data_IF_291204497357
#
_entry.id   IF_291204497357
#
_cell.length_a   1.000
_cell.length_b   1.000
_cell.length_c   1.000
_cell.angle_alpha   90.00
_cell.angle_beta   90.00
_cell.angle_gamma   90.00
#
_symmetry.space_group_name_H-M   'P 1'
#
loop_
_entity.id
_entity.type
_entity.pdbx_description
1 polymer ?
#
# COMPACT_ATOMS: atom_id res chain seq x y z
N UNK A 1 -26.88 -37.74 -0.50
CA UNK A 1 -26.59 -36.80 -1.47
C UNK A 1 -27.37 -35.77 -1.61
N UNK A 2 -26.60 -34.06 -1.19
CA UNK A 2 -26.86 -33.23 -1.55
C UNK A 2 -26.15 -31.92 -1.75
N UNK A 3 -25.31 -32.36 -2.83
CA UNK A 3 -24.24 -32.10 -3.49
C UNK A 3 -24.70 -30.75 -4.01
N UNK A 4 -23.58 -29.49 -3.35
CA UNK A 4 -22.98 -28.83 -4.10
C UNK A 4 -23.58 -27.34 -4.72
N UNK A 5 -24.78 -26.58 -4.28
CA UNK A 5 -25.56 -26.00 -4.06
C UNK A 5 -25.38 -24.78 -3.48
N UNK A 6 -23.99 -24.14 -3.40
CA UNK A 6 -23.63 -22.89 -3.04
C UNK A 6 -22.28 -22.27 -3.97
N UNK A 7 -22.92 -22.48 -5.03
CA UNK A 7 -21.72 -21.87 -6.36
C UNK A 7 -21.36 -20.65 -5.87
N UNK A 8 -20.50 -20.69 -5.19
CA UNK A 8 -19.56 -18.99 -4.80
C UNK A 8 -19.73 -18.22 -6.45
N UNK A 9 -20.36 -17.15 -6.49
CA UNK A 9 -20.78 -16.54 -7.31
C UNK A 9 -18.97 -15.62 -7.63
N UNK A 10 -18.19 -16.55 -7.93
CA UNK A 10 -17.06 -16.14 -8.89
C UNK A 10 -17.32 -15.39 -10.01
N UNK A 11 -17.61 -14.21 -9.54
CA UNK A 11 -17.26 -12.99 -10.54
C UNK A 11 -15.04 -12.73 -10.18
N UNK A 12 -15.62 -12.92 -11.84
CA UNK A 12 -13.79 -13.11 -12.31
C UNK A 12 -13.22 -11.93 -11.56
N UNK A 13 -12.73 -11.78 -10.65
CA UNK A 13 -12.38 -10.40 -10.18
C UNK A 13 -10.70 -10.28 -10.78
N UNK A 14 -9.96 -9.20 -11.05
CA UNK A 14 -8.93 -9.21 -11.23
C UNK A 14 -8.17 -9.51 -10.26
N UNK A 15 -7.98 -8.96 -8.73
CA UNK A 15 -7.45 -9.55 -8.17
C UNK A 15 -7.85 -10.02 -6.76
N UNK A 16 -7.10 -10.69 -5.29
CA UNK A 16 -7.66 -11.41 -4.57
C UNK A 16 -8.61 -10.58 -4.12
N UNK A 17 -9.52 -11.73 -3.19
CA UNK A 17 -10.69 -10.88 -2.67
C UNK A 17 -11.03 -10.18 -2.09
N UNK A 18 -9.77 -9.76 -0.90
CA UNK A 18 -9.30 -9.02 0.07
C UNK A 18 -9.43 -7.81 0.27
N UNK A 19 -8.84 -7.50 -1.32
CA UNK A 19 -8.19 -5.98 -1.91
C UNK A 19 -9.86 -5.53 -2.01
N UNK A 20 -10.97 -6.46 -2.28
CA UNK A 20 -12.43 -5.86 -2.48
C UNK A 20 -13.19 -5.45 -0.95
N UNK A 21 -12.21 -5.98 0.18
CA UNK A 21 -13.00 -6.29 1.60
C UNK A 21 -12.04 -5.20 2.38
N UNK A 22 -11.14 -4.77 2.16
CA UNK A 22 -10.76 -3.58 3.14
C UNK A 22 -9.53 -3.02 2.59
N UNK A 23 -9.41 -1.38 2.52
CA UNK A 23 -8.82 -0.48 2.23
C UNK A 23 -6.98 -0.95 2.75
N UNK A 24 -6.75 -1.51 3.81
CA UNK A 24 -5.52 -2.31 3.86
C UNK A 24 -4.74 -3.23 3.04
N UNK A 25 -5.61 -4.27 2.21
CA UNK A 25 -5.48 -4.98 1.53
C UNK A 25 -5.48 -4.48 0.02
N UNK A 26 -6.61 -3.42 -0.38
CA UNK A 26 -6.18 -2.36 -1.08
C UNK A 26 -4.71 -1.80 -1.41
N UNK A 27 -4.38 -0.99 -0.25
CA UNK A 27 -3.25 -0.41 -0.21
C UNK A 27 -2.21 -1.10 -0.50
N UNK A 28 -1.88 -2.79 0.26
CA UNK A 28 -0.74 -3.66 -0.25
C UNK A 28 -0.88 -4.02 -1.25
N UNK A 29 -1.77 -4.26 -2.54
CA UNK A 29 -2.18 -4.20 -3.83
C UNK A 29 -1.48 -3.16 -4.37
N UNK A 30 -1.60 -1.90 -4.12
CA UNK A 30 -1.37 -0.79 -4.84
C UNK A 30 0.19 -0.78 -4.59
N UNK A 31 0.59 -1.04 -3.80
CA UNK A 31 2.15 -0.96 -2.92
C UNK A 31 2.46 -1.99 -4.07
N UNK A 32 2.19 -3.34 -4.11
CA UNK A 32 2.57 -4.58 -4.98
C UNK A 32 2.89 -3.92 -6.44
N UNK A 33 1.21 -3.84 -7.08
CA UNK A 33 1.57 -3.14 -8.15
C UNK A 33 2.88 -1.84 -8.89
N UNK A 34 2.64 -1.20 -8.08
CA UNK A 34 3.98 0.17 -8.08
C UNK A 34 5.12 -0.39 -8.12
N UNK A 35 5.63 -1.34 -6.84
CA UNK A 35 6.67 -2.02 -6.67
C UNK A 35 7.22 -2.85 -8.21
N UNK A 36 6.31 -3.52 -8.88
CA UNK A 36 6.23 -4.90 -10.06
C UNK A 36 6.69 -3.10 -11.53
N UNK A 37 6.64 -2.42 -11.28
CA UNK A 37 6.58 -1.34 -12.52
C UNK A 37 7.83 -0.45 -12.14
N UNK A 38 8.30 -0.25 -11.04
CA UNK A 38 9.45 -0.34 -10.93
C UNK A 38 10.06 0.48 -9.26
N UNK A 39 11.24 -0.23 -8.64
CA UNK A 39 11.07 -0.24 -6.95
C UNK A 39 12.02 0.66 -6.66
N UNK A 40 12.77 1.13 -7.65
CA UNK A 40 14.67 1.95 -7.67
C UNK A 40 14.09 3.70 -7.74
N UNK A 41 12.22 3.98 -7.19
CA UNK A 41 11.82 5.29 -7.73
C UNK A 41 11.47 5.73 -6.56
N UNK A 42 11.83 7.17 -6.26
CA UNK A 42 11.80 7.85 -5.26
C UNK A 42 10.23 8.28 -5.09
N UNK A 43 9.65 7.71 -5.80
CA UNK A 43 8.14 7.97 -6.00
C UNK A 43 7.20 6.50 -5.07
N UNK A 44 7.96 5.95 -5.16
CA UNK A 44 7.90 3.97 -4.34
C UNK A 44 7.96 4.37 -2.90
N UNK A 45 9.25 5.14 -2.57
CA UNK A 45 9.31 4.69 -1.45
C UNK A 45 8.88 6.16 -0.63
N UNK A 46 8.47 7.08 -1.65
CA UNK A 46 7.90 8.02 -0.99
C UNK A 46 6.11 7.72 -0.43
N UNK A 47 6.20 6.81 -1.48
CA UNK A 47 4.83 6.35 -1.18
C UNK A 47 4.15 5.42 0.45
N UNK A 48 5.36 4.22 0.21
CA UNK A 48 5.58 3.54 1.40
C UNK A 48 5.97 4.30 2.82
N UNK A 49 6.77 5.38 2.65
CA UNK A 49 6.44 6.20 3.94
C UNK A 49 5.00 6.83 4.35
N UNK A 50 4.15 7.24 3.13
CA UNK A 50 2.88 7.71 3.13
C UNK A 50 2.02 7.00 3.81
N UNK A 51 2.30 5.85 3.80
CA UNK A 51 1.30 5.01 3.92
C UNK A 51 1.31 4.06 5.21
N UNK A 52 3.03 4.59 5.80
CA UNK A 52 3.13 4.06 7.25
C UNK A 52 1.95 4.47 8.00
N UNK A 53 1.00 5.20 7.65
CA UNK A 53 0.09 5.58 8.94
C UNK A 53 -0.88 4.30 8.71
N UNK A 54 -1.08 3.72 7.44
CA UNK A 54 -2.11 2.81 7.75
C UNK A 54 -1.55 1.52 7.67
N UNK A 55 -0.26 1.16 8.09
CA UNK A 55 0.03 0.35 8.84
C UNK A 55 -0.03 -0.13 10.35
N UNK A 56 -0.63 0.49 11.16
CA UNK A 56 -0.53 -0.20 12.26
C UNK A 56 -1.28 -1.57 12.73
N UNK A 57 -2.15 -1.95 11.66
CA UNK A 57 -2.64 -3.41 12.08
C UNK A 57 -1.48 -4.45 12.15
N UNK A 58 -0.01 -3.83 11.22
CA UNK A 58 1.11 -4.97 11.34
C UNK A 58 1.87 -4.70 12.85
N UNK A 59 1.55 -3.63 13.21
CA UNK A 59 2.33 -3.03 14.13
C UNK A 59 2.03 -3.42 15.75
N UNK A 60 0.50 -3.23 16.21
CA UNK A 60 -0.14 -3.52 17.35
C UNK A 60 0.12 -5.25 17.69
N UNK A 61 0.17 -6.04 16.38
CA UNK A 61 1.01 -7.59 17.43
C UNK A 61 2.57 -7.67 17.84
N UNK A 62 3.15 -6.54 17.09
CA UNK A 62 4.72 -6.29 17.88
C UNK A 62 4.81 -5.38 19.26
N UNK A 63 3.92 -4.91 19.77
CA UNK A 63 3.51 -4.15 21.16
C UNK A 63 3.43 -5.60 22.18
N UNK A 64 3.66 -6.72 22.32
CA UNK A 64 4.07 -7.68 23.24
C UNK A 64 5.23 -8.09 23.00
N UNK A 65 5.88 -7.72 22.17
CA UNK A 65 7.45 -7.93 23.02
C UNK A 65 8.28 -6.97 23.03
N UNK A 66 8.93 -6.61 23.98
CA UNK A 66 9.31 -5.70 24.67
C UNK A 66 10.46 -4.88 24.21
N UNK A 67 9.57 -3.33 23.89
CA UNK A 67 10.53 -2.33 23.46
C UNK A 67 11.84 -1.72 24.00
N UNK A 68 11.53 -2.51 25.07
CA UNK A 68 13.12 -1.49 26.16
C UNK A 68 14.47 -2.31 25.96
N UNK A 69 14.82 -3.04 24.91
CA UNK A 69 16.31 -3.23 24.30
C UNK A 69 16.84 -1.94 22.86
N UNK A 70 15.40 -1.30 22.51
CA UNK A 70 16.55 0.03 21.81
C UNK A 70 17.38 0.66 22.56
N UNK A 71 18.49 0.22 22.98
CA UNK A 71 19.80 1.51 23.99
C UNK A 71 20.89 1.21 22.73
N UNK A 72 20.97 2.52 21.95
CA UNK A 72 21.75 2.63 21.54
C UNK A 72 22.95 1.73 21.27
N UNK A 73 23.14 1.63 20.18
CA UNK A 73 25.19 0.89 19.43
C UNK A 73 24.62 -0.22 18.57
N UNK A 74 24.94 -0.22 17.76
CA UNK A 74 24.60 -1.15 16.59
C UNK A 74 23.50 -2.50 16.12
N UNK A 75 22.40 -2.17 16.80
CA UNK A 75 20.64 -2.73 17.04
C UNK A 75 19.79 -1.82 15.90
N UNK A 76 20.80 -0.41 15.56
CA UNK A 76 19.71 0.26 14.87
C UNK A 76 19.12 -0.46 13.41
N UNK A 77 19.80 -1.56 12.59
CA UNK A 77 19.95 -2.24 11.71
C UNK A 77 18.77 -3.22 11.92
N UNK A 78 18.79 -3.79 12.90
CA UNK A 78 17.91 -5.24 13.41
C UNK A 78 15.69 -4.85 13.15
N UNK A 79 15.78 -3.87 13.81
CA UNK A 79 14.31 -3.51 13.77
C UNK A 79 14.05 -3.49 12.63
N UNK A 80 14.70 -2.95 11.45
CA UNK A 80 13.93 -2.52 10.32
C UNK A 80 14.18 -3.91 9.64
N UNK A 81 15.15 -5.26 9.74
CA UNK A 81 14.59 -6.31 9.37
C UNK A 81 13.00 -7.39 10.30
N UNK A 82 12.71 -6.74 11.45
CA UNK A 82 11.46 -7.38 11.42
C UNK A 82 10.03 -6.90 11.43
N UNK A 83 10.49 -5.54 11.36
CA UNK A 83 9.04 -5.21 10.85
C UNK A 83 8.73 -5.05 9.14
N UNK A 84 9.90 -5.38 8.70
CA UNK A 84 9.75 -5.74 7.09
C UNK A 84 9.66 -7.23 6.75
N UNK A 85 9.32 -8.50 7.57
CA UNK A 85 8.55 -9.85 7.43
C UNK A 85 7.73 -9.88 7.00
N UNK A 86 6.66 -9.02 7.54
CA UNK A 86 5.05 -8.98 7.50
C UNK A 86 4.58 -8.51 6.12
N UNK A 87 5.61 -7.66 5.42
CA UNK A 87 5.22 -7.52 3.64
C UNK A 87 5.81 -9.33 3.44
N UNK A 88 6.52 -9.78 3.67
CA UNK A 88 6.99 -11.29 3.31
C UNK A 88 6.00 -12.41 3.45
N UNK A 89 5.24 -12.28 4.95
CA UNK A 89 4.69 -13.01 5.46
C UNK A 89 3.04 -13.52 5.17
N UNK A 90 2.68 -12.68 4.15
CA UNK A 90 1.43 -12.94 3.32
C UNK A 90 1.90 -13.51 1.84
N UNK A 91 0.62 -14.51 1.47
CA UNK A 91 0.86 -15.02 0.46
C UNK A 91 1.40 -13.99 -0.95
N UNK A 92 1.43 -12.56 -0.87
CA UNK A 92 1.63 -11.61 -1.47
C UNK A 92 3.19 -11.24 -1.48
N UNK A 93 3.62 -11.56 -0.30
CA UNK A 93 5.05 -11.38 -0.12
C UNK A 93 6.36 -11.46 -0.46
N UNK A 94 6.08 -12.75 -1.11
CA UNK A 94 7.54 -13.42 -1.70
C UNK A 94 7.53 -12.42 -3.01
N UNK A 95 7.09 -11.68 -3.50
CA UNK A 95 7.31 -10.84 -4.43
C UNK A 95 8.53 -9.69 -4.68
N UNK A 96 8.94 -9.52 -3.76
CA UNK A 96 9.69 -8.46 -3.19
C UNK A 96 11.25 -8.82 -3.44
N UNK A 97 11.58 -9.46 -4.52
CA UNK A 97 13.22 -10.16 -4.85
C UNK A 97 14.11 -9.20 -5.28
N UNK A 98 13.49 -8.17 -5.28
CA UNK A 98 14.93 -7.04 -6.30
C UNK A 98 15.32 -5.92 -5.75
N UNK A 99 14.68 -5.20 -4.84
CA UNK A 99 14.69 -4.20 -3.74
C UNK A 99 14.73 -4.41 -2.09
N UNK A 100 16.24 -4.83 -1.86
CA UNK A 100 16.08 -5.02 0.01
C UNK A 100 15.37 -3.68 0.52
N UNK A 101 15.03 -4.09 1.52
CA UNK A 101 14.54 -2.82 2.78
C UNK A 101 15.68 -2.42 3.20
N UNK A 102 16.76 -3.08 3.03
CA UNK A 102 18.42 -2.05 3.36
C UNK A 102 18.68 -1.19 1.97
N UNK A 103 18.30 -1.72 0.95
CA UNK A 103 18.65 -0.81 -0.54
C UNK A 103 17.35 0.15 -0.51
N UNK A 104 16.18 0.04 -0.09
CA UNK A 104 15.38 1.08 0.46
C UNK A 104 15.56 2.44 1.14
N UNK A 105 16.21 2.01 2.48
CA UNK A 105 16.81 2.81 3.53
C UNK A 105 18.01 3.64 2.99
N UNK A 106 18.77 2.78 2.15
CA UNK A 106 20.06 3.54 1.54
C UNK A 106 19.82 4.34 0.68
N UNK A 107 18.67 4.25 -0.34
CA UNK A 107 18.11 5.12 -1.16
C UNK A 107 17.34 6.60 -0.99
N UNK A 108 16.64 6.35 0.37
CA UNK A 108 15.36 7.37 0.87
C UNK A 108 16.95 7.76 1.85
N UNK A 109 18.23 7.61 2.15
CA UNK A 109 18.94 8.71 2.93
C UNK A 109 19.61 9.50 1.40
N UNK A 110 20.35 8.52 0.11
CA UNK A 110 20.79 9.24 -0.99
C UNK A 110 19.48 10.47 -1.44
N UNK A 111 18.64 10.15 -1.61
CA UNK A 111 17.29 11.00 -2.22
C UNK A 111 15.97 11.48 -1.57
N UNK A 112 16.67 11.75 0.06
CA UNK A 112 16.03 12.14 1.02
C UNK A 112 15.45 13.08 0.84
N UNK A 113 15.86 14.69 0.30
CA UNK A 113 15.09 15.70 -0.24
C UNK A 113 13.63 15.85 -0.90
N UNK A 114 14.41 14.71 -2.07
CA UNK A 114 13.05 14.67 -3.24
C UNK A 114 12.30 13.63 -2.42
N UNK A 115 12.49 12.32 -1.72
CA UNK A 115 11.42 11.64 -1.12
C UNK A 115 10.64 12.54 -0.34
N UNK A 116 11.21 13.14 0.37
CA UNK A 116 10.62 13.96 1.63
C UNK A 116 9.54 14.88 0.84
N UNK A 117 9.80 16.01 0.03
CA UNK A 117 8.84 16.52 -1.25
C UNK A 117 7.67 15.94 -1.79
N UNK A 118 7.77 14.72 -2.20
CA UNK A 118 6.62 13.98 -2.86
C UNK A 118 5.50 13.29 -1.14
N UNK A 119 6.14 13.28 -0.35
CA UNK A 119 5.33 12.39 0.93
C UNK A 119 4.27 13.70 1.49
N UNK A 120 3.95 14.49 0.99
CA UNK A 120 2.66 15.34 1.43
C UNK A 120 1.83 15.07 0.36
N UNK A 121 2.12 15.10 -0.88
CA UNK A 121 1.18 14.51 -2.25
C UNK A 121 0.58 13.45 -2.15
N UNK A 122 1.43 12.31 -1.72
CA UNK A 122 1.14 11.13 -1.63
C UNK A 122 0.11 10.78 -0.23
N UNK A 123 0.41 11.36 0.92
CA UNK A 123 -0.74 11.49 2.10
C UNK A 123 -2.01 12.08 1.77
N UNK A 124 -2.64 13.42 0.39
CA UNK A 124 -3.63 13.51 0.21
C UNK A 124 -3.80 12.36 -0.58
N UNK A 125 -3.46 12.12 -1.77
CA UNK A 125 -3.70 11.15 -2.27
C UNK A 125 -4.32 9.68 -1.90
N UNK A 126 -3.71 9.11 -1.45
CA UNK A 126 -3.95 8.25 -0.02
C UNK A 126 -5.44 8.75 0.87
N UNK A 127 -5.58 9.86 1.39
CA UNK A 127 -6.90 10.03 1.86
C UNK A 127 -7.79 10.14 0.81
N UNK A 128 -7.83 10.88 -0.09
CA UNK A 128 -8.85 10.78 -1.65
C UNK A 128 -8.98 9.72 -1.71
N UNK A 129 -8.14 8.38 -1.74
CA UNK A 129 -8.80 7.44 -2.37
C UNK A 129 -9.43 6.82 -1.66
N UNK A 130 -9.41 6.76 -0.30
CA UNK A 130 -9.61 6.24 0.72
C UNK A 130 -11.09 6.69 1.12
N UNK A 131 -11.19 7.82 0.74
CA UNK A 131 -12.91 8.45 0.51
C UNK A 131 -13.67 7.81 -0.27
N UNK A 132 -13.22 7.77 -1.29
CA UNK A 132 -13.44 7.04 -2.41
C UNK A 132 -13.91 5.58 -2.20
N UNK A 133 -13.28 5.12 -1.74
CA UNK A 133 -13.13 3.37 -1.34
C UNK A 133 -14.19 3.18 -0.67
N UNK A 134 -14.12 3.99 0.94
CA UNK A 134 -15.37 3.65 1.69
C UNK A 134 -16.64 4.37 0.98
N UNK A 135 -16.89 5.32 0.24
CA UNK A 135 -18.06 5.66 -0.33
C UNK A 135 -18.63 4.21 -1.71
N UNK A 136 -17.58 3.82 -2.07
CA UNK A 136 -17.91 2.46 -2.82
C UNK A 136 -18.54 1.09 -1.92
N UNK A 137 -17.85 0.93 -0.76
CA UNK A 137 -18.28 0.07 0.06
C UNK A 137 -19.71 0.31 1.13
N UNK A 138 -20.13 1.74 1.38
CA UNK A 138 -21.20 2.21 1.87
C UNK A 138 -22.24 1.78 0.72
N UNK A 139 -22.24 2.51 -0.64
CA UNK A 139 -23.19 2.17 -1.61
C UNK A 139 -23.32 0.58 -1.94
N UNK A 140 -22.26 -0.28 -2.06
CA UNK A 140 -22.35 -1.26 -2.01
C UNK A 140 -23.60 -2.11 -0.72
N UNK A 141 -23.07 -1.88 0.63
CA UNK A 141 -23.57 -1.99 1.65
C UNK A 141 -25.25 -1.81 1.76
N UNK A 142 -25.57 -0.62 1.10
CA UNK A 142 -26.86 0.23 1.00
C UNK A 142 -27.33 -1.09 -0.08
N UNK A 143 -26.92 -1.64 -1.13
CA UNK A 143 -27.37 -2.35 -1.80
C UNK A 143 -27.53 -1.57 -3.57
N UNK A 144 -27.05 0.01 -3.76
CA UNK A 144 -27.07 0.45 -4.66
C UNK A 144 -26.65 -0.29 -5.54
N UNK A 145 -24.96 -0.75 -5.55
CA UNK A 145 -24.37 -1.92 -6.42
C UNK A 145 -24.58 -3.40 -5.86
N UNK A 146 -24.39 -3.85 -6.84
CA UNK A 146 -24.11 -5.25 -6.69
C UNK A 146 -22.56 -5.72 -6.98
N UNK A 147 -21.80 -7.18 -6.54
CA UNK A 147 -20.81 -7.00 -6.50
C UNK A 147 -19.74 -7.21 -7.50
N UNK A 148 -20.51 -7.42 -8.62
CA UNK A 148 -19.32 -7.18 -9.91
C UNK A 148 -19.19 -5.61 -9.82
N UNK A 149 -19.70 -4.55 -9.69
CA UNK A 149 -20.42 -3.15 -9.72
C UNK A 149 -19.20 -2.93 -8.78
N UNK A 150 -19.13 -3.26 -7.22
CA UNK A 150 -18.41 -3.08 -6.65
C UNK A 150 -16.80 -3.26 -7.15
N UNK A 151 -16.46 -4.49 -7.33
CA UNK A 151 -15.44 -5.04 -8.00
C UNK A 151 -14.76 -3.89 -8.98
N UNK A 152 -15.54 -3.70 -10.41
CA UNK A 152 -15.45 -2.98 -11.24
C UNK A 152 -14.90 -1.26 -10.68
N UNK A 153 -15.64 -0.88 -9.99
CA UNK A 153 -15.46 0.40 -9.38
C UNK A 153 -13.72 0.30 -8.58
N UNK A 154 -13.51 -0.79 -7.86
CA UNK A 154 -12.85 -0.77 -7.05
C UNK A 154 -10.87 -0.93 -7.42
N UNK A 155 -11.71 -2.28 -8.97
CA UNK A 155 -10.37 -2.25 -9.69
C UNK A 155 -10.08 -0.79 -10.74
N UNK A 156 -10.94 -0.10 -11.13
CA UNK A 156 -10.76 1.30 -11.78
C UNK A 156 -10.07 1.93 -10.65
N UNK A 157 -10.66 2.39 -9.33
CA UNK A 157 -9.96 2.84 -8.49
C UNK A 157 -8.29 2.68 -8.02
N UNK A 158 -8.04 1.45 -8.20
CA UNK A 158 -6.53 1.36 -7.62
C UNK A 158 -5.66 1.19 -9.20
N UNK A 159 -6.19 0.76 -10.36
CA UNK A 159 -5.66 1.54 -11.91
C UNK A 159 -5.36 2.54 -11.45
N UNK A 160 -6.47 3.62 -11.52
CA UNK A 160 -6.30 5.28 -11.64
C UNK A 160 -4.97 5.86 -10.25
N UNK A 161 -5.12 4.85 -9.06
CA UNK A 161 -3.82 5.80 -8.16
C UNK A 161 -2.69 5.00 -8.55
N UNK A 162 -2.35 3.80 -8.98
CA UNK A 162 -1.15 3.22 -9.66
C UNK A 162 -1.16 4.24 -10.39
N UNK A 163 -1.64 4.73 -11.47
CA UNK A 163 -1.26 6.01 -12.70
C UNK A 163 -0.63 7.08 -12.34
N UNK A 164 -1.74 7.91 -10.92
CA UNK A 164 -1.27 9.07 -10.48
C UNK A 164 -0.02 8.60 -9.71
N UNK A 165 0.42 7.64 -8.83
CA UNK A 165 1.62 7.35 -8.81
C UNK A 165 2.99 7.23 -9.39
N UNK A 166 2.46 6.73 -10.47
CA UNK A 166 3.56 6.78 -12.24
C UNK A 166 3.62 8.39 -12.43
N UNK A 167 2.46 9.15 -12.33
CA UNK A 167 2.77 10.31 -12.94
C UNK A 167 3.64 11.20 -12.45
N UNK A 168 4.80 12.25 -13.51
CA UNK A 168 5.72 12.77 -13.10
C UNK A 168 4.88 14.08 -12.01
N UNK A 169 5.45 13.86 -10.71
CA UNK A 169 4.74 15.37 -10.20
C UNK A 169 4.89 16.93 -10.83
N UNK A 170 4.26 17.98 -11.15
CA UNK A 170 4.65 18.80 -11.32
C UNK A 170 5.08 19.62 -10.58
N UNK A 171 6.96 20.13 -10.51
CA UNK A 171 7.50 20.73 -10.34
C UNK A 171 6.40 22.23 -9.98
N UNK A 172 6.95 22.56 -8.74
CA UNK A 172 6.13 23.61 -8.42
C UNK A 172 6.69 24.99 -9.21
N UNK A 173 5.77 25.40 -9.69
CA UNK A 173 6.02 26.57 -10.79
C UNK A 173 7.11 27.66 -10.19
N UNK A 174 8.09 27.36 -10.81
CA UNK A 174 9.19 28.42 -10.28
C UNK A 174 8.97 30.13 -10.55
N UNK A 175 8.75 30.34 -9.37
CA UNK A 175 8.26 31.90 -8.67
C UNK A 175 9.09 32.22 -9.73
N UNK A 176 8.42 32.88 -10.87
CA UNK A 176 9.04 33.74 -11.82
C UNK A 176 9.73 34.87 -10.84
N UNK A 177 10.90 35.03 -10.71
CA UNK A 177 11.84 36.41 -9.91
C UNK A 177 11.22 37.65 -10.46
#
# INVERSE_FOLDING_TARGET
MLASMAASSSSHTAYPSEVYESFDAFMQQVIKDTYERGAKRPEFVALVLASGELLPMAWGKMKKSGIRELAVGVGGVVALRYGLAYIVSGPIGVALTGFTVAAMVSFFWQNQKEVLARRKPYKQLINDTREKYEDIQARYHDGVYDSGERALMVEGLLRRMVAQIEAPLEEPAKASS
#
